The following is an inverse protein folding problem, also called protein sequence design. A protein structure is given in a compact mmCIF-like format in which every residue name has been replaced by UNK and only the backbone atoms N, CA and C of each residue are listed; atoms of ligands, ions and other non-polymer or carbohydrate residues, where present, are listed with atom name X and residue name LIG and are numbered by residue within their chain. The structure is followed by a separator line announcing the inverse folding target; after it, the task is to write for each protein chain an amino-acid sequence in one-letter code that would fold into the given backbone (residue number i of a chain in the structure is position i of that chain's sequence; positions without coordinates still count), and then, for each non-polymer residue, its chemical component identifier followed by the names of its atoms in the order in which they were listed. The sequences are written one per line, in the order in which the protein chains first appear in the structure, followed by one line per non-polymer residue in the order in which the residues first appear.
data_IF_014648622374
#
_entry.id   IF_014648622374
#
_cell.length_a   1.000
_cell.length_b   1.000
_cell.length_c   1.000
_cell.angle_alpha   90.00
_cell.angle_beta   90.00
_cell.angle_gamma   90.00
#
_symmetry.space_group_name_H-M   'P 1'
#
loop_
_entity.id
_entity.type
_entity.pdbx_description
1 polymer ?
#
# COMPACT_ATOMS: atom_id res chain seq x y z
N UNK A 1 -41.84 47.27 -26.69
CA UNK A 1 -42.33 46.22 -26.19
C UNK A 1 -41.19 45.06 -27.02
N UNK A 2 -39.39 45.47 -26.83
CA UNK A 2 -38.41 44.84 -27.12
C UNK A 2 -37.30 44.08 -26.72
N UNK A 3 -37.15 44.70 -25.25
CA UNK A 3 -35.83 44.56 -24.77
C UNK A 3 -36.13 43.77 -23.57
N UNK A 4 -37.80 42.99 -23.09
CA UNK A 4 -37.99 42.29 -21.66
C UNK A 4 -37.32 40.87 -21.99
N UNK A 5 -37.43 40.22 -23.49
CA UNK A 5 -37.54 39.13 -23.45
C UNK A 5 -35.70 38.19 -23.49
N UNK A 6 -34.72 39.10 -23.43
CA UNK A 6 -33.14 38.63 -23.06
C UNK A 6 -32.67 38.29 -21.75
N UNK A 7 -33.89 38.77 -20.64
CA UNK A 7 -33.62 38.90 -19.29
C UNK A 7 -33.60 37.47 -18.65
N UNK A 8 -34.78 36.82 -18.96
CA UNK A 8 -35.18 36.03 -18.57
C UNK A 8 -34.89 34.63 -19.45
N UNK A 9 -33.65 34.58 -20.48
CA UNK A 9 -32.94 33.58 -20.77
C UNK A 9 -31.86 33.36 -19.92
N UNK A 10 -30.71 34.45 -19.10
CA UNK A 10 -29.90 34.41 -18.57
C UNK A 10 -29.99 32.97 -17.07
N UNK A 11 -30.93 33.58 -16.88
CA UNK A 11 -31.62 32.74 -15.74
C UNK A 11 -31.65 31.15 -15.36
N UNK A 12 -32.01 30.81 -16.41
CA UNK A 12 -32.00 29.50 -16.80
C UNK A 12 -30.76 28.19 -16.60
N UNK A 13 -29.92 29.16 -16.56
CA UNK A 13 -28.20 28.13 -16.66
C UNK A 13 -27.70 28.51 -15.32
N UNK A 14 -27.95 28.95 -13.89
CA UNK A 14 -27.62 28.63 -12.82
C UNK A 14 -27.94 27.07 -12.54
N UNK A 15 -27.32 25.67 -13.38
CA UNK A 15 -27.39 24.51 -12.71
C UNK A 15 -26.25 24.96 -11.45
N UNK A 16 -26.79 25.45 -10.14
CA UNK A 16 -25.88 25.05 -8.81
C UNK A 16 -25.66 23.24 -8.97
N UNK A 17 -23.85 23.44 -8.93
CA UNK A 17 -22.98 22.57 -9.20
C UNK A 17 -23.53 21.54 -7.72
N UNK A 18 -24.56 20.56 -7.82
CA UNK A 18 -24.72 19.89 -6.68
C UNK A 18 -23.27 19.40 -6.27
N UNK A 19 -22.93 19.57 -5.13
CA UNK A 19 -21.69 18.64 -4.64
C UNK A 19 -22.19 17.45 -4.27
N UNK A 20 -20.94 16.79 -4.37
CA UNK A 20 -21.21 14.76 -5.42
C UNK A 20 -21.90 14.76 -3.34
N UNK A 21 -22.72 14.33 -3.08
CA UNK A 21 -23.51 13.98 -1.84
C UNK A 21 -22.98 12.30 -1.56
N UNK A 22 -23.31 11.57 -2.48
CA UNK A 22 -22.81 9.99 -2.56
C UNK A 22 -21.34 9.73 -1.77
N UNK A 23 -20.17 10.68 -2.13
CA UNK A 23 -19.15 9.81 -1.74
C UNK A 23 -19.13 10.60 -0.48
N UNK A 24 -19.85 11.56 -0.13
CA UNK A 24 -19.57 11.89 1.76
C UNK A 24 -20.51 11.52 1.91
N UNK A 25 -21.75 11.00 1.59
CA UNK A 25 -22.77 9.81 2.43
C UNK A 25 -22.25 8.93 2.97
N UNK A 26 -21.64 7.93 1.84
CA UNK A 26 -21.14 6.95 1.71
C UNK A 26 -19.76 6.77 2.66
N UNK A 27 -18.68 7.58 2.54
CA UNK A 27 -18.10 8.05 3.89
C UNK A 27 -18.42 7.66 5.10
N UNK A 28 -19.40 8.39 5.30
CA UNK A 28 -19.84 8.26 7.01
C UNK A 28 -20.23 7.20 7.45
N UNK A 29 -20.96 6.87 6.05
CA UNK A 29 -22.14 5.38 6.74
C UNK A 29 -20.99 4.26 7.15
N UNK A 30 -19.85 3.71 5.92
CA UNK A 30 -18.93 2.84 6.17
C UNK A 30 -18.12 3.17 7.07
N UNK A 31 -17.57 4.73 8.00
CA UNK A 31 -16.89 4.55 8.81
C UNK A 31 -17.95 4.53 10.30
N UNK A 32 -19.34 4.98 10.23
CA UNK A 32 -20.45 4.66 11.17
C UNK A 32 -19.88 3.99 12.61
N UNK A 33 -19.48 2.41 12.40
CA UNK A 33 -19.61 1.48 13.08
C UNK A 33 -18.03 0.79 12.82
N UNK A 34 -17.36 1.42 12.52
CA UNK A 34 -15.85 0.42 11.68
C UNK A 34 -14.87 0.92 12.60
N UNK A 35 -14.57 -0.27 13.60
CA UNK A 35 -13.34 -0.39 14.25
C UNK A 35 -12.02 -0.60 13.49
N UNK A 36 -11.16 -0.03 13.45
CA UNK A 36 -9.28 0.61 12.98
C UNK A 36 -8.65 -0.88 13.60
N UNK A 37 -9.05 -1.08 14.86
CA UNK A 37 -8.64 -2.61 15.16
C UNK A 37 -8.87 -3.63 15.25
N UNK A 38 -10.20 -4.29 14.49
CA UNK A 38 -10.85 -4.96 14.42
C UNK A 38 -10.19 -6.01 12.68
N UNK A 39 -9.45 -7.29 12.61
CA UNK A 39 -8.99 -7.25 11.79
C UNK A 39 -10.25 -7.70 10.53
N UNK A 40 -10.25 -7.30 9.53
CA UNK A 40 -11.59 -6.69 8.35
C UNK A 40 -11.51 -8.06 7.94
N UNK A 41 -12.31 -9.59 8.64
CA UNK A 41 -12.90 -10.63 8.11
C UNK A 41 -14.37 -11.08 8.29
N UNK A 42 -14.97 -11.57 7.45
CA UNK A 42 -16.17 -11.95 7.31
C UNK A 42 -16.58 -13.01 8.90
N UNK A 43 -15.51 -13.66 8.65
CA UNK A 43 -15.16 -14.96 9.79
C UNK A 43 -14.12 -14.67 10.90
N UNK A 44 -14.31 -14.79 12.18
CA UNK A 44 -12.99 -15.01 13.01
C UNK A 44 -11.95 -16.12 12.73
N UNK A 45 -12.63 -17.54 11.99
CA UNK A 45 -12.14 -18.28 12.09
C UNK A 45 -10.62 -18.34 10.77
N UNK A 46 -11.09 -17.63 9.49
CA UNK A 46 -10.52 -17.73 8.85
C UNK A 46 -9.22 -16.24 8.88
N UNK A 47 -7.86 -16.97 7.80
CA UNK A 47 -7.32 -16.44 8.00
C UNK A 47 -7.20 -14.63 7.09
N UNK A 48 -6.90 -13.65 7.42
CA UNK A 48 -6.85 -12.55 6.24
C UNK A 48 -5.60 -12.37 5.12
N UNK A 49 -6.10 -12.60 4.35
CA UNK A 49 -4.92 -12.53 3.28
C UNK A 49 -4.52 -11.27 2.88
N UNK A 50 -3.01 -11.12 2.77
CA UNK A 50 -2.34 -9.22 2.40
C UNK A 50 -1.76 -9.92 1.34
N UNK A 51 -1.89 -9.39 0.33
CA UNK A 51 -1.34 -9.47 -0.87
C UNK A 51 -0.03 -8.52 -1.39
N UNK A 52 0.99 -9.17 -0.86
CA UNK A 52 2.50 -8.66 -0.59
C UNK A 52 2.90 -8.14 -1.64
N UNK A 53 2.44 -6.68 -2.40
CA UNK A 53 3.56 -6.69 -3.64
C UNK A 53 4.56 -5.58 -3.27
N UNK A 54 5.55 -5.73 -3.94
CA UNK A 54 6.82 -5.37 -3.50
C UNK A 54 7.44 -4.92 -4.79
N UNK A 55 7.45 -3.13 -4.96
CA UNK A 55 7.92 -2.62 -6.14
C UNK A 55 9.60 -1.95 -6.01
N UNK A 56 10.44 -2.75 -6.53
CA UNK A 56 11.72 -2.30 -6.22
C UNK A 56 12.14 -0.68 -7.30
N UNK A 57 11.72 0.36 -7.04
CA UNK A 57 12.69 1.92 -7.25
C UNK A 57 13.69 1.74 -7.43
N UNK A 58 14.56 1.63 -6.49
CA UNK A 58 15.89 1.69 -6.23
C UNK A 58 17.05 1.14 -5.40
N UNK A 59 18.25 0.47 -5.46
CA UNK A 59 19.32 0.23 -4.79
C UNK A 59 20.27 1.30 -4.93
N UNK A 60 20.17 2.16 -3.48
CA UNK A 60 20.55 3.36 -2.94
C UNK A 60 21.70 3.17 -2.58
N UNK A 61 21.98 2.02 -2.36
CA UNK A 61 23.57 1.53 -1.15
C UNK A 61 24.01 1.02 -1.05
N UNK A 62 24.84 0.18 -1.31
CA UNK A 62 25.58 -1.13 -0.20
C UNK A 62 26.72 -0.63 0.22
N UNK A 63 26.43 -0.80 1.68
CA UNK A 63 28.16 -0.53 2.59
C UNK A 63 27.99 -2.18 3.06
N UNK A 64 29.35 -2.46 2.28
CA UNK A 64 29.83 -4.09 2.03
C UNK A 64 30.62 -3.66 3.41
N UNK A 65 31.16 -2.90 4.04
CA UNK A 65 31.88 -2.94 5.82
C UNK A 65 30.54 -3.02 6.80
N UNK A 66 29.39 -2.45 6.90
CA UNK A 66 28.67 -1.99 7.64
C UNK A 66 27.74 -3.26 7.13
N UNK A 67 27.44 -3.98 6.17
CA UNK A 67 26.77 -5.06 5.83
C UNK A 67 25.28 -4.49 5.44
N UNK A 68 25.05 -3.65 4.85
CA UNK A 68 23.95 -2.89 4.97
C UNK A 68 23.35 -2.64 3.72
N UNK A 69 22.00 -3.23 2.87
CA UNK A 69 21.21 -2.55 1.81
C UNK A 69 20.64 -1.45 2.16
N UNK A 70 20.29 -0.83 1.51
CA UNK A 70 19.34 0.63 1.39
C UNK A 70 18.47 0.60 -0.04
N UNK A 71 16.85 0.60 0.05
CA UNK A 71 16.79 0.19 -0.70
C UNK A 71 15.16 1.40 -0.73
N UNK A 72 14.69 2.26 -2.32
CA UNK A 72 13.91 2.94 -2.04
C UNK A 72 12.66 2.18 -3.15
N UNK A 73 11.45 1.25 -2.17
CA UNK A 73 10.48 0.63 -2.68
C UNK A 73 9.26 0.85 -1.81
N UNK A 74 7.50 0.37 -2.87
CA UNK A 74 6.43 0.41 -2.43
C UNK A 74 5.74 -0.77 -1.93
N UNK A 75 4.92 -1.15 -1.02
CA UNK A 75 4.82 -2.00 -0.72
C UNK A 75 2.97 -2.70 -0.42
N UNK A 76 2.33 -3.34 -0.81
CA UNK A 76 1.24 -4.04 -0.17
C UNK A 76 -0.21 -3.73 -0.43
N UNK A 77 -0.87 -4.96 -0.47
CA UNK A 77 -2.81 -4.48 -1.17
C UNK A 77 -3.60 -5.50 0.05
N UNK A 78 -4.17 -5.33 0.40
CA UNK A 78 -5.50 -6.44 0.70
C UNK A 78 -6.72 -6.34 0.88
N UNK A 79 -7.86 -7.33 1.15
CA UNK A 79 -9.44 -6.65 0.89
C UNK A 79 -9.64 -6.14 2.56
N UNK A 80 -10.63 -5.48 3.21
CA UNK A 80 -11.18 -4.96 3.71
C UNK A 80 -13.23 -5.93 3.45
N UNK A 81 -13.20 -6.42 4.22
CA UNK A 81 -14.89 -6.80 4.28
C UNK A 81 -15.96 -6.07 4.69
N UNK A 82 -15.22 -4.73 5.42
CA UNK A 82 -16.49 -3.56 5.96
C UNK A 82 -16.29 -2.74 5.18
N UNK A 83 -15.71 -2.50 4.28
CA UNK A 83 -15.62 -1.35 3.57
C UNK A 83 -15.99 -1.47 1.90
N UNK A 84 -16.97 -2.46 2.23
CA UNK A 84 -17.64 -2.79 1.10
C UNK A 84 -19.11 -1.86 0.14
N UNK A 85 -19.55 -1.55 -0.90
CA UNK A 85 -20.58 -1.17 -1.02
C UNK A 85 -21.12 -1.28 -2.70
N UNK A 86 -22.28 -0.99 -2.32
CA UNK A 86 -23.35 -0.90 -3.99
C UNK A 86 -22.89 -0.02 -4.92
N UNK A 87 -22.06 -0.40 -5.99
CA UNK A 87 -21.95 0.79 -7.03
C UNK A 87 -22.93 1.78 -7.63
N UNK A 88 -24.00 0.97 -7.59
CA UNK A 88 -24.92 1.50 -8.57
C UNK A 88 -25.93 1.89 -7.34
N UNK A 89 -25.81 2.15 -5.86
CA UNK A 89 -26.89 2.48 -5.56
C UNK A 89 -26.26 4.27 -5.19
N UNK A 90 -24.59 4.26 -5.49
CA UNK A 90 -23.80 5.32 -5.25
C UNK A 90 -23.12 5.86 -6.55
N UNK A 91 -23.79 6.30 -7.61
CA UNK A 91 -23.48 6.83 -8.89
C UNK A 91 -22.65 7.62 -9.06
N UNK A 92 -20.96 7.29 -9.25
CA UNK A 92 -20.00 8.03 -9.86
C UNK A 92 -18.85 7.58 -8.66
N UNK A 93 -19.36 7.13 -7.68
CA UNK A 93 -18.28 6.49 -6.69
C UNK A 93 -17.39 5.39 -6.59
N UNK A 94 -16.38 5.34 -7.54
CA UNK A 94 -15.92 4.28 -8.00
C UNK A 94 -14.87 3.67 -6.45
N UNK A 95 -13.94 4.76 -5.99
CA UNK A 95 -12.75 4.46 -4.93
C UNK A 95 -12.94 5.52 -4.02
N UNK A 96 -13.12 5.71 -2.83
CA UNK A 96 -12.50 6.10 -1.78
C UNK A 96 -11.12 6.29 -1.70
N UNK A 97 -11.00 7.44 -0.55
CA UNK A 97 -9.85 7.39 -0.02
C UNK A 97 -9.58 7.88 1.14
N UNK A 98 -9.31 6.97 2.51
CA UNK A 98 -9.01 7.00 3.83
C UNK A 98 -7.37 7.52 4.29
N UNK A 99 -7.35 8.01 5.34
CA UNK A 99 -6.05 8.02 5.88
C UNK A 99 -5.72 6.01 6.55
N UNK A 100 -4.74 6.38 6.84
CA UNK A 100 -3.93 4.72 7.45
C UNK A 100 -4.62 4.83 8.64
N UNK A 101 -5.01 5.71 9.51
CA UNK A 101 -5.17 5.67 11.06
C UNK A 101 -7.05 5.29 11.22
N UNK A 102 -8.05 5.99 9.87
CA UNK A 102 -9.25 5.58 9.79
C UNK A 102 -9.36 4.23 9.34
N UNK A 103 -8.31 3.21 9.23
CA UNK A 103 -9.11 1.81 8.53
C UNK A 103 -8.20 1.07 9.12
N UNK A 104 -8.18 -0.39 9.53
CA UNK A 104 -6.99 -1.44 9.19
C UNK A 104 -6.34 -1.18 8.49
N UNK A 105 -4.73 -1.34 9.34
CA UNK A 105 -3.79 -1.48 8.27
C UNK A 105 -2.96 -2.61 9.15
N UNK A 106 -2.38 -3.37 8.17
CA UNK A 106 -1.84 -4.76 8.74
C UNK A 106 -0.62 -4.23 9.28
N UNK A 107 0.29 -4.96 9.91
CA UNK A 107 1.27 -4.28 11.02
C UNK A 107 2.82 -4.85 10.51
N UNK A 108 2.84 -4.53 9.16
CA UNK A 108 3.95 -5.41 7.98
C UNK A 108 5.31 -4.67 8.24
N UNK A 109 6.09 -5.35 9.10
CA UNK A 109 7.19 -4.47 9.47
C UNK A 109 8.69 -5.42 8.55
N UNK A 110 10.15 -4.94 8.38
CA UNK A 110 10.94 -5.42 8.12
C UNK A 110 11.57 -5.67 9.35
N UNK A 111 11.69 -7.23 9.36
CA UNK A 111 12.58 -7.90 10.42
C UNK A 111 14.27 -7.44 11.02
N UNK A 112 14.32 -7.79 9.57
CA UNK A 112 16.39 -7.68 9.43
C UNK A 112 16.66 -6.25 8.95
N UNK A 113 15.79 -5.43 9.56
CA UNK A 113 15.77 -3.91 9.52
C UNK A 113 17.55 -3.28 10.34
N UNK A 114 18.20 -2.74 9.95
CA UNK A 114 19.56 -2.04 9.86
C UNK A 114 19.41 -0.96 10.57
N UNK A 115 17.82 -0.24 10.80
CA UNK A 115 18.03 1.31 10.80
C UNK A 115 17.32 1.44 12.91
N UNK A 116 16.89 2.43 13.58
CA UNK A 116 16.51 2.65 14.47
C UNK A 116 14.76 2.97 14.27
N UNK A 117 14.46 3.36 12.88
CA UNK A 117 13.58 3.16 13.08
C UNK A 117 12.63 2.40 12.00
N UNK A 118 12.17 0.94 13.09
CA UNK A 118 11.33 0.13 11.99
C UNK A 118 10.41 0.23 10.49
N UNK A 119 9.80 1.63 11.68
CA UNK A 119 8.53 2.01 10.77
C UNK A 119 9.08 2.53 9.41
N UNK A 120 9.33 2.58 8.16
CA UNK A 120 10.10 3.04 7.41
C UNK A 120 9.26 3.75 6.11
N UNK A 121 8.14 3.74 6.33
CA UNK A 121 7.06 4.11 5.52
C UNK A 121 6.84 5.27 5.57
N UNK A 122 6.23 5.97 4.70
CA UNK A 122 5.67 7.70 4.77
C UNK A 122 3.98 7.29 4.78
N UNK A 123 3.38 7.66 5.34
CA UNK A 123 1.88 7.31 5.24
C UNK A 123 1.19 7.85 4.50
N UNK A 124 1.01 7.36 3.55
CA UNK A 124 0.08 7.83 2.27
C UNK A 124 -1.68 7.59 2.95
N UNK A 125 -2.34 7.49 1.91
CA UNK A 125 -3.45 7.25 1.95
C UNK A 125 -3.81 5.95 1.31
N UNK A 126 -4.52 5.50 2.05
CA UNK A 126 -5.37 4.07 1.34
C UNK A 126 -6.20 4.39 0.66
N UNK A 127 -6.81 3.59 -0.76
CA UNK A 127 -7.79 4.00 -1.73
C UNK A 127 -8.20 2.70 -2.18
N UNK A 128 -9.57 2.66 -1.30
CA UNK A 128 -10.28 1.44 -1.32
C UNK A 128 -11.98 1.53 -2.34
N UNK A 129 -11.42 0.36 -3.53
CA UNK A 129 -12.53 0.29 -4.37
C UNK A 129 -14.06 -0.78 -3.52
N UNK A 130 -14.77 -0.43 -4.54
CA UNK A 130 -16.21 -1.03 -3.73
C UNK A 130 -16.66 -1.84 -3.85
N UNK A 131 -15.30 -3.26 -4.03
CA UNK A 131 -15.49 -4.23 -3.77
C UNK A 131 -14.58 -4.86 -2.56
N UNK A 132 -13.94 -3.53 -1.92
CA UNK A 132 -13.07 -3.55 -0.24
C UNK A 132 -11.84 -3.86 -0.56
N UNK A 133 -11.39 -3.75 -1.74
CA UNK A 133 -10.62 -4.23 -2.15
C UNK A 133 -9.38 -2.62 -1.61
N UNK A 134 -8.44 -3.01 -0.80
CA UNK A 134 -7.15 -1.62 -0.39
C UNK A 134 -6.27 -2.10 -1.18
N UNK A 135 -5.73 -0.44 -1.76
CA UNK A 135 -5.09 -0.45 -2.06
C UNK A 135 -3.84 0.36 -1.39
N UNK A 136 -2.89 0.15 -0.47
CA UNK A 136 -1.83 1.14 -0.20
C UNK A 136 -0.67 1.26 -0.45
N UNK A 137 -0.31 1.80 -0.93
CA UNK A 137 1.31 2.07 -1.60
C UNK A 137 2.05 3.26 -0.70
N UNK A 138 2.88 3.31 0.46
CA UNK A 138 3.50 3.77 1.35
C UNK A 138 4.96 4.05 0.54
N UNK A 139 5.45 4.85 0.47
CA UNK A 139 7.01 4.87 -0.44
C UNK A 139 7.63 4.58 1.04
N UNK A 140 8.68 3.79 1.06
CA UNK A 140 9.75 3.56 2.20
C UNK A 140 11.17 3.61 2.00
N UNK A 141 11.77 3.95 2.42
CA UNK A 141 13.54 3.20 2.65
C UNK A 141 13.71 2.58 3.36
N UNK A 142 14.09 1.17 2.84
CA UNK A 142 14.79 0.10 3.85
C UNK A 142 15.77 -0.12 4.07
N UNK A 143 16.50 -0.14 5.06
CA UNK A 143 17.58 -0.37 5.68
C UNK A 143 17.65 -1.67 6.30
N UNK A 144 18.45 -2.51 5.55
CA UNK A 144 18.45 -4.13 5.62
C UNK A 144 19.78 -4.71 6.23
N UNK A 145 19.64 -5.64 6.72
CA UNK A 145 21.42 -6.37 6.78
C UNK A 145 21.42 -6.98 5.86
N UNK A 146 22.43 -6.94 5.17
CA UNK A 146 22.74 -7.92 4.00
C UNK A 146 24.45 -8.52 4.04
N UNK A 147 24.32 -10.22 3.67
CA UNK A 147 25.39 -10.73 4.20
C UNK A 147 26.30 -10.16 2.99
N UNK A 148 27.01 -9.22 2.84
CA UNK A 148 28.20 -9.08 1.71
C UNK A 148 29.30 -10.08 1.75
N UNK A 149 29.57 -10.43 0.76
CA UNK A 149 30.90 -11.21 0.40
C UNK A 149 31.68 -11.15 -0.19
N UNK A 150 32.79 -10.31 -0.13
CA UNK A 150 33.79 -9.47 -0.65
C UNK A 150 34.72 -10.44 -1.35
N UNK A 151 34.91 -11.69 -1.67
CA UNK A 151 36.14 -12.67 -0.92
C UNK A 151 36.43 -11.84 -3.00
N UNK A 152 35.28 -11.71 -3.94
CA UNK A 152 36.01 -11.83 -5.58
C UNK A 152 35.99 -10.54 -6.03
N UNK A 153 35.89 -9.44 -5.35
CA UNK A 153 36.10 -8.12 -5.48
C UNK A 153 37.01 -7.87 -6.65
N UNK A 154 36.97 -7.11 -7.83
CA UNK A 154 35.37 -6.51 -8.15
C UNK A 154 34.47 -6.91 -9.10
N UNK A 155 34.54 -8.43 -8.92
CA UNK A 155 33.26 -8.96 -10.11
C UNK A 155 32.79 -9.99 -8.68
N UNK A 156 31.84 -9.54 -7.61
CA UNK A 156 31.13 -10.45 -6.58
C UNK A 156 29.98 -9.88 -7.28
N UNK A 157 29.44 -11.18 -6.74
CA UNK A 157 27.44 -11.04 -6.31
C UNK A 157 27.32 -11.13 -5.46
N UNK A 158 26.53 -10.08 -4.84
CA UNK A 158 25.34 -10.39 -3.61
C UNK A 158 24.11 -10.43 -3.57
N UNK A 159 23.87 -11.54 -2.87
CA UNK A 159 22.48 -11.98 -2.54
C UNK A 159 22.21 -11.14 -1.08
N UNK A 160 20.81 -9.90 -1.06
CA UNK A 160 20.16 -9.60 -0.12
C UNK A 160 18.86 -9.92 0.13
N UNK A 161 18.79 -10.18 1.22
CA UNK A 161 17.60 -10.45 1.71
C UNK A 161 16.26 -9.42 2.48
N UNK A 162 15.28 -9.55 2.10
CA UNK A 162 14.48 -8.39 2.68
C UNK A 162 13.50 -9.11 3.34
N UNK A 163 13.54 -9.20 4.84
CA UNK A 163 12.78 -10.14 5.30
C UNK A 163 11.25 -9.44 6.32
N UNK A 164 9.82 -9.55 5.37
CA UNK A 164 8.46 -8.16 5.57
C UNK A 164 7.79 -9.83 6.78
N UNK A 165 7.50 -9.05 7.51
CA UNK A 165 6.24 -10.24 8.58
C UNK A 165 5.17 -8.88 9.50
N UNK A 166 4.34 -9.66 9.61
CA UNK A 166 3.28 -8.77 10.61
C UNK A 166 3.96 -9.11 11.95
N UNK A 167 3.84 -8.19 12.98
CA UNK A 167 4.73 -8.00 13.98
C UNK A 167 4.15 -8.57 15.15
N UNK A 168 2.35 -8.47 15.00
CA UNK A 168 1.75 -9.09 16.24
C UNK A 168 0.80 -10.12 15.55
N UNK A 169 0.37 -10.54 14.29
CA UNK A 169 -0.47 -11.67 13.84
C UNK A 169 0.53 -12.85 13.50
N UNK A 170 0.12 -13.82 13.98
CA UNK A 170 0.34 -15.13 13.03
C UNK A 170 -0.08 -15.55 11.70
N UNK A 171 0.81 -16.53 11.36
CA UNK A 171 -0.19 -17.00 9.91
C UNK A 171 -1.05 -17.49 9.81
N UNK A 172 -1.84 -17.80 10.82
CA UNK A 172 -2.97 -18.16 10.94
C UNK A 172 -3.97 -17.27 11.04
N UNK A 173 -4.10 -16.06 11.41
CA UNK A 173 -4.86 -15.14 11.67
C UNK A 173 -4.38 -14.11 10.34
N UNK A 174 -3.12 -13.95 9.85
CA UNK A 174 -2.82 -12.90 8.63
C UNK A 174 -1.51 -14.02 7.60
N UNK A 175 -2.32 -14.50 6.56
CA UNK A 175 -1.40 -15.03 5.77
C UNK A 175 -1.11 -13.77 4.72
N UNK A 176 0.32 -13.99 4.36
CA UNK A 176 1.08 -12.51 3.64
C UNK A 176 1.70 -13.34 2.10
N UNK A 177 0.52 -13.30 1.37
CA UNK A 177 1.09 -13.66 -0.20
C UNK A 177 1.66 -12.66 -0.93
N UNK A 178 2.69 -12.78 -1.52
CA UNK A 178 3.73 -12.52 -1.80
C UNK A 178 3.87 -12.70 -3.53
N UNK A 179 3.38 -11.59 -3.88
CA UNK A 179 3.39 -11.37 -5.80
C UNK A 179 5.08 -11.23 -6.23
N UNK A 180 4.93 -11.51 -7.58
CA UNK A 180 6.24 -11.58 -7.90
C UNK A 180 6.88 -9.83 -7.91
N UNK A 181 7.92 -9.36 -7.49
CA UNK A 181 8.49 -8.29 -7.17
C UNK A 181 8.31 -7.26 -9.09
N UNK A 182 8.10 -6.22 -8.35
CA UNK A 182 7.65 -5.03 -9.81
C UNK A 182 9.60 -4.49 -9.62
N UNK A 183 9.96 -4.75 -11.45
CA UNK A 183 11.11 -3.66 -11.34
C UNK A 183 10.72 -2.93 -12.58
N UNK A 184 9.49 -2.78 -13.09
CA UNK A 184 9.61 -1.99 -14.56
C UNK A 184 9.98 -1.12 -14.47
N UNK A 185 9.85 -0.11 -13.25
CA UNK A 185 10.18 1.08 -12.78
C UNK A 185 11.96 1.10 -12.06
N UNK A 186 12.47 0.14 -12.38
CA UNK A 186 13.72 0.23 -11.54
C UNK A 186 14.92 1.00 -11.79
N UNK A 187 15.42 2.17 -11.40
CA UNK A 187 16.36 2.94 -11.51
C UNK A 187 17.46 2.47 -11.35
N UNK A 188 18.42 2.16 -12.49
CA UNK A 188 19.89 1.73 -12.63
C UNK A 188 20.63 2.37 -11.88
N UNK A 189 21.73 1.37 -10.47
CA UNK A 189 22.88 2.36 -9.93
C UNK A 189 23.98 1.81 -10.77
N UNK A 190 24.79 3.33 -10.02
CA UNK A 190 26.14 3.37 -11.07
C UNK A 190 26.99 2.28 -10.61
N UNK A 191 27.00 1.83 -9.46
CA UNK A 191 27.84 0.44 -9.33
C UNK A 191 27.28 -0.48 -9.36
N UNK A 192 26.02 -1.10 -8.98
CA UNK A 192 25.84 -2.31 -9.01
C UNK A 192 24.44 -2.38 -9.90
N UNK A 193 24.72 -3.66 -10.41
CA UNK A 193 23.86 -4.18 -11.73
C UNK A 193 22.74 -5.09 -10.90
N UNK A 194 21.88 -5.03 -10.98
CA UNK A 194 20.63 -5.80 -10.77
C UNK A 194 20.15 -6.86 -11.32
N UNK A 195 20.67 -8.09 -11.20
CA UNK A 195 20.59 -9.55 -11.56
C UNK A 195 19.10 -9.97 -11.57
N UNK A 196 18.46 -9.96 -10.90
CA UNK A 196 17.33 -10.54 -10.60
C UNK A 196 16.81 -10.64 -9.04
N UNK A 197 15.40 -10.85 -8.94
CA UNK A 197 14.47 -10.83 -7.70
C UNK A 197 14.12 -11.96 -7.63
N UNK A 198 13.85 -12.97 -5.99
CA UNK A 198 13.26 -14.41 -5.69
C UNK A 198 12.41 -13.90 -4.51
N UNK A 199 11.12 -14.40 -4.69
CA UNK A 199 10.64 -14.40 -3.47
C UNK A 199 10.30 -15.95 -2.81
N UNK A 200 10.55 -15.71 -1.41
CA UNK A 200 10.38 -16.71 -0.74
C UNK A 200 9.36 -16.74 0.49
N UNK A 201 8.30 -17.46 0.37
CA UNK A 201 6.94 -17.34 1.53
C UNK A 201 7.28 -18.34 2.58
N UNK A 202 6.78 -18.42 3.95
CA UNK A 202 7.13 -19.34 4.98
C UNK A 202 5.84 -18.44 5.85
N UNK A 203 5.01 -19.40 6.28
CA UNK A 203 4.18 -19.49 7.35
C UNK A 203 4.85 -19.50 8.85
N UNK A 204 4.52 -18.25 9.67
CA UNK A 204 5.01 -18.68 11.34
C UNK A 204 3.88 -18.60 12.26
N UNK A 205 4.57 -19.64 13.02
CA UNK A 205 3.52 -19.99 14.36
C UNK A 205 4.14 -18.71 15.51
#
# INVERSE_FOLDING_TARGET
MRRAFWLLILATLLRGSVPGPHQRFLLKELLRDYNPMERPVANDSHALTVQFSFTLIQVMDVDEKSQILTTNAWLQMWYDHYLQWNQSEYPGVKNLRFTPDQVWTPDILLYNSAHDKFDATFKTNVLVNSSGFCEYLPPGIFVSTCNVDVRWFPFDIQRCELKFGSWTFDGWLLDIQMKEADVTGYMPNGEWDLLGTAEQHTIFK
#
